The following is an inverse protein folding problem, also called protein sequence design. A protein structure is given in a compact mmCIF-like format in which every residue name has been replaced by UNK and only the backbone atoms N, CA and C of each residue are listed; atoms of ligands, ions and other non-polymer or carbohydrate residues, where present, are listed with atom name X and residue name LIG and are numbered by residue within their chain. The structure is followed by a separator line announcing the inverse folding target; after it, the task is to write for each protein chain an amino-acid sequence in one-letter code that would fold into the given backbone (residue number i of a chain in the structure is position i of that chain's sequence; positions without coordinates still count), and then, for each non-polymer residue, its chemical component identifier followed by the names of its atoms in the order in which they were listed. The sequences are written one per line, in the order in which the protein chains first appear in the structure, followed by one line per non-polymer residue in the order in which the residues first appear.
data_IF_200065919171
#
_entry.id   IF_200065919171
#
_cell.length_a   1.000
_cell.length_b   1.000
_cell.length_c   1.000
_cell.angle_alpha   90.00
_cell.angle_beta   90.00
_cell.angle_gamma   90.00
#
_symmetry.space_group_name_H-M   'P 1'
#
loop_
_entity.id
_entity.type
_entity.pdbx_description
1 polymer ?
#
# COMPACT_ATOMS: atom_id res chain seq x y z
N UNK A 1 -14.01 3.20 -22.33
CA UNK A 1 -13.52 4.37 -21.84
C UNK A 1 -14.43 4.89 -21.14
N UNK A 2 -14.46 5.10 -19.67
CA UNK A 2 -15.25 5.31 -18.31
C UNK A 2 -15.89 6.99 -18.35
N UNK A 3 -16.81 6.42 -18.27
CA UNK A 3 -17.25 7.51 -18.72
C UNK A 3 -17.36 8.84 -17.16
N UNK A 4 -17.60 10.12 -16.98
CA UNK A 4 -17.42 10.78 -15.71
C UNK A 4 -17.78 10.49 -14.18
N UNK A 5 -18.77 9.63 -14.38
CA UNK A 5 -19.45 8.88 -12.87
C UNK A 5 -18.35 8.30 -12.58
N UNK A 6 -17.98 7.22 -13.48
CA UNK A 6 -17.77 6.45 -13.43
C UNK A 6 -15.44 6.85 -12.97
N UNK A 7 -15.17 7.79 -14.18
CA UNK A 7 -13.70 8.36 -13.51
C UNK A 7 -14.07 9.30 -12.05
N UNK A 8 -14.62 9.71 -11.55
CA UNK A 8 -15.03 10.39 -10.00
C UNK A 8 -14.92 9.19 -9.72
N UNK A 9 -15.84 7.52 -9.26
CA UNK A 9 -15.72 6.75 -8.37
C UNK A 9 -14.55 5.53 -8.63
N UNK A 10 -13.86 5.50 -9.70
CA UNK A 10 -13.01 4.39 -9.97
C UNK A 10 -11.41 5.11 -9.56
N UNK A 11 -11.84 6.13 -9.83
CA UNK A 11 -9.93 7.23 -10.19
C UNK A 11 -10.12 8.17 -9.07
N UNK A 12 -11.05 9.16 -8.86
CA UNK A 12 -10.96 10.28 -7.87
C UNK A 12 -10.91 9.86 -6.62
N UNK A 13 -12.53 9.44 -6.49
CA UNK A 13 -12.88 8.90 -4.82
C UNK A 13 -12.09 7.87 -4.25
N UNK A 14 -11.24 6.86 -4.55
CA UNK A 14 -10.86 6.28 -3.70
C UNK A 14 -9.33 6.64 -2.84
N UNK A 15 -9.25 7.72 -3.80
CA UNK A 15 -7.25 8.71 -2.97
C UNK A 15 -7.65 9.20 -1.83
N UNK A 16 -6.92 8.89 -0.86
CA UNK A 16 -6.64 9.73 0.36
C UNK A 16 -5.01 10.12 0.80
N UNK A 17 -5.20 11.04 1.35
CA UNK A 17 -4.19 11.73 1.92
C UNK A 17 -3.92 11.18 3.07
N UNK A 18 -1.75 10.87 2.74
CA UNK A 18 -1.59 10.10 4.19
C UNK A 18 -0.54 11.18 4.63
N UNK A 19 -0.36 10.90 5.86
CA UNK A 19 0.72 11.61 6.73
C UNK A 19 1.41 10.48 7.78
N UNK A 20 2.67 10.76 7.85
CA UNK A 20 3.37 10.26 8.81
C UNK A 20 4.04 11.63 9.40
N UNK A 21 4.66 10.93 10.61
CA UNK A 21 5.74 12.46 11.11
C UNK A 21 6.13 13.23 10.70
N UNK A 22 6.98 12.75 9.64
CA UNK A 22 8.20 13.67 8.79
C UNK A 22 7.64 13.90 7.59
N UNK A 23 6.71 12.72 6.69
CA UNK A 23 6.63 12.86 5.45
C UNK A 23 4.99 13.17 4.97
N UNK A 24 4.21 12.68 3.38
CA UNK A 24 3.00 13.24 3.48
C UNK A 24 2.94 12.88 1.95
N UNK A 25 2.23 12.21 1.65
CA UNK A 25 2.07 11.53 -0.12
C UNK A 25 0.23 11.70 0.08
N UNK A 26 0.13 10.00 -0.78
CA UNK A 26 -1.19 10.22 -1.44
C UNK A 26 -1.65 8.57 -0.40
N UNK A 27 -2.52 7.74 -0.78
CA UNK A 27 -3.19 6.15 -0.79
C UNK A 27 -4.17 6.65 -1.53
N UNK A 28 -4.51 4.90 -1.92
CA UNK A 28 -5.68 4.46 -2.32
C UNK A 28 -6.15 3.58 -1.31
N UNK A 29 -7.97 3.74 -1.46
CA UNK A 29 -8.36 2.61 -0.63
C UNK A 29 -8.39 1.58 -2.10
N UNK A 30 -8.70 0.48 -1.42
CA UNK A 30 -8.84 -0.64 -2.04
C UNK A 30 -10.08 -1.59 -1.31
N UNK A 31 -10.14 -1.69 -0.05
CA UNK A 31 -10.98 -2.82 0.26
C UNK A 31 -11.45 -1.94 1.32
N UNK A 32 -12.86 -2.19 1.27
CA UNK A 32 -13.77 -1.67 2.67
C UNK A 32 -14.53 -2.69 2.41
N UNK A 33 -15.18 -3.90 3.28
CA UNK A 33 -15.70 -5.09 3.29
C UNK A 33 -16.23 -4.92 5.36
N UNK A 34 -17.61 -5.42 5.41
CA UNK A 34 -17.95 -5.89 6.83
C UNK A 34 -17.33 -6.63 7.23
N UNK A 35 -16.50 -6.09 8.76
CA UNK A 35 -16.11 -6.77 10.03
C UNK A 35 -16.99 -8.34 9.55
N UNK A 36 -16.25 -9.26 9.98
CA UNK A 36 -17.04 -10.21 10.06
C UNK A 36 -17.70 -10.77 11.73
N UNK A 37 -16.62 -9.85 12.50
CA UNK A 37 -16.81 -10.09 14.35
C UNK A 37 -17.45 -8.84 14.85
N UNK A 38 -18.46 -7.63 13.97
CA UNK A 38 -18.90 -6.79 13.88
C UNK A 38 -19.55 -6.38 12.97
N UNK A 39 -20.95 -6.64 12.41
CA UNK A 39 -21.65 -6.24 11.10
C UNK A 39 -21.76 -4.51 11.44
N UNK A 40 -21.97 -3.89 12.12
CA UNK A 40 -22.07 -2.51 12.59
C UNK A 40 -20.75 -1.75 11.48
N UNK A 41 -19.94 -2.37 11.51
CA UNK A 41 -18.69 -1.86 11.07
C UNK A 41 -17.83 -2.66 10.03
N UNK A 42 -16.81 -1.50 9.08
CA UNK A 42 -16.02 -2.27 7.91
C UNK A 42 -14.34 -2.12 8.40
N UNK A 43 -13.78 -3.10 7.40
CA UNK A 43 -12.44 -3.11 7.88
C UNK A 43 -12.32 -2.49 6.38
N UNK A 44 -11.21 -0.97 6.65
CA UNK A 44 -10.77 -0.46 5.76
C UNK A 44 -9.20 -0.31 5.59
N UNK A 45 -8.61 -1.07 4.27
CA UNK A 45 -7.29 -1.19 3.68
C UNK A 45 -7.43 0.22 2.91
N UNK A 46 -6.20 0.91 2.72
CA UNK A 46 -5.26 1.55 1.99
C UNK A 46 -4.09 1.38 1.51
N UNK A 47 -3.39 1.02 0.05
CA UNK A 47 -1.99 1.17 -0.47
C UNK A 47 -1.50 2.58 -0.11
N UNK A 48 -0.27 2.34 -0.02
CA UNK A 48 0.96 3.53 -0.07
C UNK A 48 2.03 3.56 0.01
N UNK A 49 3.11 4.19 -0.76
CA UNK A 49 4.30 3.63 -0.74
C UNK A 49 5.25 3.74 0.44
N UNK A 50 5.84 2.77 0.82
CA UNK A 50 6.74 2.56 1.62
C UNK A 50 7.54 3.89 2.09
N UNK A 51 7.82 4.83 1.33
CA UNK A 51 8.78 5.79 1.71
C UNK A 51 7.69 6.98 2.65
N UNK A 52 6.55 6.49 2.16
CA UNK A 52 5.40 7.56 2.77
C UNK A 52 5.40 7.62 4.20
N UNK A 53 5.45 6.16 4.69
CA UNK A 53 5.05 5.52 5.73
C UNK A 53 6.69 5.49 6.55
N UNK A 54 7.59 5.35 5.93
CA UNK A 54 8.73 4.87 6.25
C UNK A 54 8.71 5.22 7.98
N UNK A 55 8.90 6.08 8.57
CA UNK A 55 9.02 6.83 10.02
C UNK A 55 7.68 5.91 10.71
N UNK A 56 6.65 5.29 10.38
CA UNK A 56 5.97 5.14 11.14
C UNK A 56 6.36 3.19 11.12
N UNK A 57 7.38 2.67 10.77
CA UNK A 57 8.34 1.66 11.03
C UNK A 57 9.57 1.86 11.31
N UNK A 58 9.40 1.43 12.78
CA UNK A 58 10.39 1.33 14.07
C UNK A 58 11.43 -0.23 13.77
N UNK A 59 12.73 -0.15 13.91
CA UNK A 59 13.02 -1.74 14.11
C UNK A 59 13.71 -0.97 15.63
N UNK A 60 13.08 -2.15 16.04
CA UNK A 60 14.20 -2.11 17.85
C UNK A 60 14.67 -3.26 18.15
N UNK A 61 15.39 -3.34 18.77
CA UNK A 61 16.47 -4.57 19.28
C UNK A 61 15.63 -5.03 20.40
N UNK A 62 15.18 -5.85 20.88
CA UNK A 62 14.56 -6.69 21.95
C UNK A 62 14.52 -7.98 22.03
N UNK A 63 15.65 -8.05 23.85
CA UNK A 63 15.60 -9.07 24.30
C UNK A 63 14.29 -10.09 23.98
N UNK A 64 14.85 -11.72 23.15
CA UNK A 64 13.83 -12.43 23.08
C UNK A 64 13.99 -13.59 24.22
N UNK A 65 13.25 -13.83 25.21
CA UNK A 65 13.76 -14.75 26.10
C UNK A 65 13.41 -16.22 26.24
N UNK A 66 12.77 -16.69 24.62
CA UNK A 66 12.61 -17.78 23.94
C UNK A 66 14.46 -18.38 23.32
N UNK A 67 14.51 -17.34 22.44
CA UNK A 67 16.12 -17.58 22.18
C UNK A 67 17.15 -17.15 23.25
N UNK A 68 17.14 -16.58 23.81
CA UNK A 68 18.28 -15.59 24.50
C UNK A 68 18.85 -15.01 23.65
N UNK A 69 17.93 -14.45 22.66
CA UNK A 69 19.21 -13.21 22.42
C UNK A 69 18.44 -11.54 21.92
N UNK A 70 19.01 -11.07 21.13
CA UNK A 70 18.22 -9.43 21.18
C UNK A 70 17.91 -9.76 19.51
N UNK A 71 16.71 -9.66 19.36
CA UNK A 71 15.96 -9.76 17.53
C UNK A 71 15.39 -8.68 17.89
N UNK A 72 15.93 -8.38 16.36
CA UNK A 72 14.87 -7.22 15.74
C UNK A 72 13.78 -7.02 15.20
N UNK A 73 13.14 -6.71 15.59
CA UNK A 73 11.44 -6.14 15.69
C UNK A 73 11.10 -5.12 15.35
N UNK A 74 9.90 -5.03 14.05
CA UNK A 74 9.19 -3.97 13.20
C UNK A 74 8.42 -3.35 14.33
N UNK A 75 8.14 -2.53 15.11
CA UNK A 75 7.49 -1.63 15.55
C UNK A 75 6.77 -0.51 14.34
N UNK A 76 5.51 -0.97 14.80
CA UNK A 76 4.64 0.13 13.53
C UNK A 76 3.93 0.87 14.62
N UNK A 77 4.19 2.35 14.48
CA UNK A 77 3.46 3.30 14.75
C UNK A 77 1.92 3.63 13.63
N UNK A 78 1.04 4.27 14.12
CA UNK A 78 0.18 4.62 13.61
C UNK A 78 0.66 6.30 12.71
N UNK A 79 -0.20 5.81 11.30
CA UNK A 79 -0.18 7.44 10.46
C UNK A 79 -1.21 7.67 9.93
N UNK A 80 -1.38 8.89 10.12
CA UNK A 80 -2.97 9.71 9.76
C UNK A 80 -3.30 9.43 8.19
N UNK A 81 -4.50 9.06 8.40
CA UNK A 81 -4.91 9.07 7.10
C UNK A 81 -6.43 10.37 6.70
N UNK A 82 -6.48 10.80 5.67
CA UNK A 82 -7.71 11.66 5.10
C UNK A 82 -8.78 11.34 4.26
N UNK A 83 -9.35 10.80 4.46
CA UNK A 83 -10.79 10.47 3.51
C UNK A 83 -11.69 10.98 3.20
N UNK A 84 -12.02 11.30 1.70
CA UNK A 84 -12.59 12.83 1.53
C UNK A 84 -14.07 12.47 1.16
N UNK A 85 -14.97 13.28 1.44
CA UNK A 85 -16.16 13.20 0.89
C UNK A 85 -16.59 14.00 0.22
N UNK A 86 -17.72 13.34 -0.98
CA UNK A 86 -17.95 14.33 -2.25
C UNK A 86 -19.22 14.80 -2.64
N UNK A 87 -19.64 15.74 -2.68
CA UNK A 87 -20.57 16.00 -3.74
C UNK A 87 -20.47 16.26 -5.09
N UNK A 88 -20.31 15.07 -6.14
CA UNK A 88 -20.24 15.29 -7.18
C UNK A 88 -18.79 15.71 -7.34
N UNK A 89 -18.03 16.48 -8.27
CA UNK A 89 -16.57 16.67 -8.50
C UNK A 89 -16.37 17.51 -6.98
N UNK A 90 -17.13 18.02 -6.02
CA UNK A 90 -16.65 18.86 -5.21
C UNK A 90 -16.33 18.19 -3.41
N UNK A 91 -15.24 18.40 -3.00
CA UNK A 91 -15.04 17.86 -1.80
C UNK A 91 -15.82 18.36 -0.86
N UNK A 92 -16.47 17.75 0.15
CA UNK A 92 -17.38 18.12 1.10
C UNK A 92 -17.25 18.56 2.35
N UNK A 93 -16.35 17.33 2.58
CA UNK A 93 -15.79 17.24 4.16
C UNK A 93 -14.12 16.42 3.81
N UNK A 94 -13.16 16.36 3.94
CA UNK A 94 -12.12 15.57 4.98
C UNK A 94 -12.03 14.68 6.40
N UNK A 95 -11.96 13.89 6.48
CA UNK A 95 -12.46 12.88 7.78
C UNK A 95 -10.88 12.71 8.13
N UNK A 96 -10.27 12.90 8.92
CA UNK A 96 -8.89 12.68 9.66
C UNK A 96 -9.12 11.35 10.31
N UNK A 97 -8.11 10.04 9.56
CA UNK A 97 -8.54 8.62 10.60
C UNK A 97 -6.66 8.66 10.99
N UNK A 98 -6.84 7.77 11.95
CA UNK A 98 -5.73 6.98 12.39
C UNK A 98 -5.74 5.56 11.58
N UNK A 99 -4.32 5.01 11.17
CA UNK A 99 -4.38 4.19 10.89
C UNK A 99 -2.89 3.12 10.97
N UNK A 100 -3.24 1.75 11.21
CA UNK A 100 -1.93 0.80 11.27
C UNK A 100 -1.27 0.75 10.14
N UNK A 101 -0.15 0.52 9.84
CA UNK A 101 0.75 -0.56 8.88
C UNK A 101 0.04 -1.88 9.55
N UNK A 102 0.14 -2.33 8.40
CA UNK A 102 -0.28 -3.93 8.79
C UNK A 102 0.79 -4.84 7.77
N UNK A 103 1.05 -3.83 6.68
CA UNK A 103 2.17 -4.55 5.85
C UNK A 103 3.10 -4.08 5.38
N UNK A 104 4.12 -3.92 4.90
CA UNK A 104 5.41 -3.26 4.01
C UNK A 104 5.96 -3.77 3.32
N UNK A 105 7.07 -3.41 2.35
CA UNK A 105 7.82 -3.78 1.38
C UNK A 105 8.56 -2.63 0.73
N UNK A 106 9.75 -2.09 1.31
CA UNK A 106 10.65 -1.75 1.07
C UNK A 106 11.25 -1.77 -0.19
N UNK A 107 11.55 -3.18 -0.81
CA UNK A 107 12.76 -3.38 -2.12
C UNK A 107 11.22 -2.70 -3.14
N UNK A 108 10.09 -2.81 -2.95
CA UNK A 108 9.14 -2.27 -3.82
C UNK A 108 8.38 -1.44 -3.67
N UNK A 109 8.63 -0.43 -2.43
CA UNK A 109 8.31 0.77 -2.33
C UNK A 109 6.94 0.82 -2.40
N UNK A 110 5.93 -0.54 -1.75
CA UNK A 110 4.65 -0.71 -0.96
C UNK A 110 4.19 -0.93 0.09
N UNK A 111 3.40 -0.26 1.04
CA UNK A 111 2.54 -0.48 2.17
C UNK A 111 1.22 -0.89 2.47
N UNK A 112 0.65 -1.46 2.99
CA UNK A 112 -0.69 -1.43 3.33
C UNK A 112 -1.04 -1.08 5.02
N UNK A 113 -1.94 -0.46 4.68
CA UNK A 113 -2.46 0.20 6.19
C UNK A 113 -3.56 0.28 6.24
N UNK A 114 -4.39 -0.41 7.15
CA UNK A 114 -5.94 -0.56 8.10
C UNK A 114 -6.02 0.96 8.75
N UNK A 115 -7.26 1.33 8.34
CA UNK A 115 -7.48 2.97 8.85
C UNK A 115 -8.45 1.84 10.26
N UNK A 116 -8.14 3.15 11.36
CA UNK A 116 -9.36 2.98 12.68
C UNK A 116 -10.83 3.60 12.23
N UNK A 117 -10.86 3.91 11.22
CA UNK A 117 -12.30 4.58 10.35
C UNK A 117 -12.91 3.12 10.10
N UNK A 118 -14.17 2.91 10.47
CA UNK A 118 -14.84 1.77 10.90
C UNK A 118 -16.16 2.00 9.51
N UNK A 119 -16.83 3.20 8.94
CA UNK A 119 -17.26 3.45 8.37
C UNK A 119 -17.18 2.82 6.60
N UNK A 120 -18.22 2.12 6.44
CA UNK A 120 -18.42 2.01 5.05
C UNK A 120 -17.68 3.29 4.23
N UNK A 121 -16.95 2.56 3.29
CA UNK A 121 -16.37 3.23 2.44
C UNK A 121 -16.99 2.20 0.93
N UNK A 122 -17.50 3.59 0.28
CA UNK A 122 -18.54 3.00 -1.05
C UNK A 122 -17.72 2.70 -1.97
N UNK A 123 -16.42 3.97 -1.99
CA UNK A 123 -15.68 3.65 -3.37
C UNK A 123 -14.57 3.24 -3.23
N UNK A 124 -13.87 2.27 -3.66
CA UNK A 124 -12.57 1.67 -3.52
C UNK A 124 -11.76 1.54 -5.40
N UNK A 125 -10.75 1.50 -5.24
CA UNK A 125 -10.13 1.22 -6.28
C UNK A 125 -9.60 -0.83 -6.57
N UNK A 126 -10.29 -1.50 -7.41
CA UNK A 126 -10.21 -2.37 -7.71
C UNK A 126 -8.51 -2.33 -8.44
N UNK A 127 -7.71 -3.92 -7.93
CA UNK A 127 -6.60 -4.09 -8.44
C UNK A 127 -6.44 -4.64 -9.47
N UNK A 128 -5.72 -4.09 -10.71
CA UNK A 128 -5.59 -4.75 -11.93
C UNK A 128 -5.73 -6.58 -11.86
N UNK A 129 -6.31 -7.36 -12.80
CA UNK A 129 -6.20 -8.79 -12.73
C UNK A 129 -4.87 -9.09 -13.14
N UNK A 130 -4.52 -10.08 -12.54
CA UNK A 130 -2.96 -10.85 -13.36
C UNK A 130 -3.15 -11.00 -14.63
N UNK A 131 -4.17 -11.56 -15.47
CA UNK A 131 -4.83 -11.50 -16.67
C UNK A 131 -4.58 -10.31 -17.52
N UNK A 132 -5.04 -9.59 -16.58
CA UNK A 132 -4.99 -8.07 -17.57
C UNK A 132 -3.41 -7.34 -17.38
N UNK A 133 -2.82 -7.87 -16.60
CA UNK A 133 -1.73 -6.96 -16.96
C UNK A 133 -0.61 -6.99 -17.91
N UNK A 134 -0.94 -8.47 -18.62
CA UNK A 134 0.01 -9.10 -19.85
C UNK A 134 -0.98 -8.06 -21.80
N UNK A 135 -1.95 -7.44 -21.40
CA UNK A 135 -2.64 -6.50 -22.68
C UNK A 135 -2.16 -5.31 -22.23
N UNK A 136 -1.74 -4.97 -21.42
CA UNK A 136 -0.83 -3.34 -21.33
C UNK A 136 -0.34 -3.23 -22.44
N UNK A 137 -0.12 -2.17 -22.52
CA UNK A 137 0.22 -1.68 -24.35
C UNK A 137 0.41 0.12 -23.99
N UNK A 138 1.90 0.27 -24.96
CA UNK A 138 2.20 1.45 -24.64
C UNK A 138 1.16 2.04 -25.54
N UNK A 139 0.58 3.60 -25.18
CA UNK A 139 -0.43 4.34 -25.20
C UNK A 139 -1.40 4.02 -24.87
N UNK A 140 -1.42 3.11 -24.09
CA UNK A 140 -2.41 2.66 -23.21
C UNK A 140 -3.02 4.53 -22.01
N UNK A 141 -4.29 4.68 -22.56
CA UNK A 141 -4.89 5.48 -21.38
C UNK A 141 -4.44 5.34 -19.80
N UNK A 142 -4.11 6.82 -19.23
CA UNK A 142 -3.65 6.32 -17.75
C UNK A 142 -4.09 7.63 -17.17
N UNK A 143 -4.69 7.45 -16.08
CA UNK A 143 -5.12 8.54 -15.28
C UNK A 143 -4.56 8.54 -13.67
N UNK A 144 -3.78 9.24 -13.00
CA UNK A 144 -3.01 9.38 -11.60
C UNK A 144 -3.60 10.75 -11.09
N UNK A 145 -3.72 9.66 -10.17
CA UNK A 145 -4.87 10.55 -8.98
C UNK A 145 -4.14 10.46 -7.64
N UNK A 146 -3.79 11.51 -6.72
CA UNK A 146 -3.21 11.93 -5.76
C UNK A 146 -3.17 13.32 -5.04
N UNK A 147 -2.46 13.45 -3.93
CA UNK A 147 -3.02 14.76 -2.79
C UNK A 147 -1.33 15.53 -3.24
N UNK A 148 -1.09 15.76 -4.65
CA UNK A 148 0.39 16.51 -4.65
C UNK A 148 0.26 17.91 -4.00
N UNK A 149 1.22 17.93 -3.14
CA UNK A 149 1.95 18.98 -2.57
C UNK A 149 1.02 19.13 -1.38
N UNK A 150 0.19 17.85 -0.85
CA UNK A 150 -0.94 17.67 0.09
C UNK A 150 -1.91 18.83 -0.32
N UNK A 151 -1.96 18.69 -1.03
CA UNK A 151 -3.15 19.29 -1.84
C UNK A 151 -4.91 18.07 -1.22
N UNK A 152 -5.90 18.69 -1.61
CA UNK A 152 -7.09 18.10 -1.68
C UNK A 152 -6.61 17.04 -3.25
N UNK A 153 -6.99 15.67 -3.21
CA UNK A 153 -6.89 14.61 -4.52
C UNK A 153 -7.22 15.73 -5.79
N UNK A 154 -6.70 15.76 -6.96
CA UNK A 154 -7.14 15.56 -7.83
C UNK A 154 -6.60 14.51 -9.06
N UNK A 155 -7.09 14.70 -10.42
CA UNK A 155 -6.39 13.43 -10.89
C UNK A 155 -5.84 14.16 -12.17
N UNK A 156 -5.14 14.18 -12.95
CA UNK A 156 -4.18 14.24 -14.12
C UNK A 156 -4.27 12.87 -15.13
N UNK A 157 -4.51 12.86 -16.60
CA UNK A 157 -4.61 11.82 -17.80
C UNK A 157 -3.22 12.05 -18.33
N UNK A 158 -3.05 10.76 -19.06
CA UNK A 158 -1.95 10.50 -20.14
C UNK A 158 -1.69 9.17 -20.57
N UNK A 159 -0.61 8.63 -20.70
CA UNK A 159 -0.82 7.25 -21.54
C UNK A 159 0.41 6.98 -20.98
N UNK A 160 0.65 5.51 -21.26
CA UNK A 160 1.96 4.79 -20.52
C UNK A 160 3.01 4.95 -21.86
N UNK A 161 4.19 4.93 -21.34
CA UNK A 161 4.92 5.76 -22.43
C UNK A 161 6.06 4.53 -22.39
N UNK A 162 6.41 3.76 -21.12
CA UNK A 162 7.22 2.47 -21.02
C UNK A 162 6.83 1.33 -19.63
N UNK A 163 6.82 0.42 -20.17
CA UNK A 163 6.06 -1.02 -20.12
C UNK A 163 6.97 -1.41 -18.64
N UNK A 164 8.54 -1.14 -18.38
CA UNK A 164 8.62 -2.35 -17.69
C UNK A 164 10.40 -1.47 -17.59
N UNK A 165 10.44 -0.59 -16.99
CA UNK A 165 11.61 0.33 -16.70
C UNK A 165 11.95 0.02 -15.33
N UNK A 166 13.15 0.02 -15.53
CA UNK A 166 14.53 -0.85 -14.58
C UNK A 166 15.17 0.21 -13.59
N UNK A 167 14.79 0.82 -12.57
CA UNK A 167 15.65 1.67 -11.99
C UNK A 167 16.14 1.12 -10.31
N UNK A 168 17.65 1.28 -10.11
CA UNK A 168 17.94 0.75 -9.02
C UNK A 168 17.51 -0.85 -8.55
N UNK A 169 17.34 -1.82 -10.13
CA UNK A 169 16.95 -2.82 -9.58
C UNK A 169 15.74 -3.25 -9.28
N UNK A 170 14.80 -2.16 -9.39
CA UNK A 170 13.27 -2.36 -9.44
C UNK A 170 12.39 -1.99 -10.68
N UNK A 171 11.08 -2.54 -10.82
CA UNK A 171 10.69 -2.34 -11.87
C UNK A 171 9.49 -1.64 -12.57
N UNK A 172 8.94 -0.73 -12.76
CA UNK A 172 7.96 0.68 -13.01
C UNK A 172 7.56 0.34 -14.39
N UNK A 173 6.34 0.78 -14.78
CA UNK A 173 5.48 1.30 -15.31
C UNK A 173 5.62 2.44 -15.17
N UNK A 174 6.38 3.48 -16.80
CA UNK A 174 6.14 4.77 -16.88
C UNK A 174 4.89 5.21 -17.62
N UNK A 175 4.73 6.79 -17.02
CA UNK A 175 3.82 7.31 -17.85
C UNK A 175 3.99 8.97 -18.47
N UNK A 176 2.99 9.59 -18.98
CA UNK A 176 3.49 11.06 -19.82
C UNK A 176 2.37 11.83 -18.47
N UNK A 177 1.07 11.28 -17.73
CA UNK A 177 0.27 11.98 -17.43
C UNK A 177 0.78 13.02 -15.88
N UNK A 178 0.92 14.06 -16.01
CA UNK A 178 1.87 14.87 -14.75
C UNK A 178 1.41 14.39 -13.79
N UNK A 179 2.16 14.25 -13.11
CA UNK A 179 2.76 13.92 -11.58
C UNK A 179 3.88 14.77 -10.71
N UNK A 180 3.92 15.50 -9.85
CA UNK A 180 4.74 15.86 -8.47
C UNK A 180 4.75 15.45 -7.26
N UNK A 181 5.53 15.95 -6.39
CA UNK A 181 5.66 15.96 -5.02
C UNK A 181 4.11 15.98 -3.99
N UNK A 182 4.21 14.79 -3.35
CA UNK A 182 2.76 14.14 -2.85
C UNK A 182 2.47 13.16 -3.51
N UNK A 183 2.26 13.08 -4.68
CA UNK A 183 1.83 11.90 -5.52
C UNK A 183 2.23 10.46 -5.45
N UNK A 184 2.74 10.43 -4.33
CA UNK A 184 3.61 9.33 -4.07
C UNK A 184 2.61 8.59 -2.90
N UNK A 185 2.59 7.26 -3.55
CA UNK A 185 1.73 6.48 -2.86
C UNK A 185 -0.07 6.67 -3.26
N UNK A 186 0.01 7.63 -4.79
CA UNK A 186 -1.74 7.61 -4.79
C UNK A 186 -1.60 6.94 -6.25
N UNK A 187 -2.86 6.59 -7.03
CA UNK A 187 -3.14 5.54 -7.88
C UNK A 187 -2.60 5.96 -8.94
N UNK A 188 -2.49 5.09 -10.05
CA UNK A 188 -2.23 5.20 -11.45
C UNK A 188 -3.36 3.86 -11.70
N UNK A 189 -3.96 4.88 -12.88
CA UNK A 189 -5.33 4.08 -13.09
C UNK A 189 -5.34 3.59 -14.69
N UNK A 190 -5.68 2.64 -14.74
CA UNK A 190 -6.33 2.28 -16.78
C UNK A 190 -7.32 2.66 -17.08
N UNK A 191 -7.19 3.44 -18.28
CA UNK A 191 -8.38 4.68 -18.77
C UNK A 191 -9.64 4.54 -18.91
N UNK A 192 -9.30 2.79 -19.33
CA UNK A 192 -10.81 2.80 -19.92
C UNK A 192 -11.70 1.48 -18.63
N UNK A 193 -11.02 0.19 -17.74
CA UNK A 193 -11.67 0.26 -17.05
C UNK A 193 -11.49 0.45 -15.89
N UNK A 194 -10.79 1.70 -15.41
CA UNK A 194 -10.65 2.33 -14.10
C UNK A 194 -9.74 1.20 -12.75
N UNK A 195 -8.98 -0.12 -13.82
CA UNK A 195 -8.19 -1.16 -12.82
C UNK A 195 -6.75 0.18 -11.82
N UNK A 196 -6.67 -0.04 -11.01
CA UNK A 196 -5.42 0.27 -10.59
C UNK A 196 -3.84 -0.04 -11.24
N UNK A 197 -3.63 0.24 -11.72
CA UNK A 197 -2.20 -0.54 -12.43
C UNK A 197 -0.66 -0.41 -11.33
N UNK A 198 -0.89 0.76 -10.32
CA UNK A 198 0.27 0.63 -9.30
C UNK A 198 0.15 1.78 -8.95
N UNK A 199 0.93 2.57 -7.78
CA UNK A 199 1.09 3.82 -6.86
C UNK A 199 2.41 4.15 -8.11
N UNK A 200 1.96 5.98 -7.57
CA UNK A 200 3.19 6.67 -8.48
C UNK A 200 3.94 6.65 -7.29
N UNK A 201 5.24 6.47 -7.64
CA UNK A 201 5.97 6.09 -6.74
C UNK A 201 7.63 7.17 -6.75
N UNK A 202 7.65 7.39 -7.98
CA UNK A 202 8.61 8.53 -8.43
C UNK A 202 9.16 9.29 -9.82
N UNK A 203 9.46 10.59 -9.76
CA UNK A 203 9.33 10.92 -10.46
C UNK A 203 10.94 11.55 -11.20
N UNK A 204 11.24 12.07 -12.28
CA UNK A 204 12.45 12.17 -13.18
C UNK A 204 12.66 13.85 -12.46
N UNK A 205 14.06 13.86 -12.35
CA UNK A 205 14.23 15.56 -11.75
C UNK A 205 15.94 15.73 -12.99
N UNK A 206 16.23 16.74 -13.33
CA UNK A 206 17.39 17.16 -13.68
C UNK A 206 17.87 18.31 -12.75
N UNK A 207 19.63 18.00 -12.49
CA UNK A 207 19.56 19.23 -12.27
C UNK A 207 20.64 20.02 -13.61
N UNK A 208 19.82 21.48 -12.98
CA UNK A 208 20.33 22.35 -13.93
C UNK A 208 21.14 23.49 -13.06
N UNK A 209 22.65 23.53 -13.17
CA UNK A 209 23.64 24.80 -12.30
C UNK A 209 23.50 23.87 -10.52
N UNK A 210 22.56 25.07 -10.26
CA UNK A 210 22.23 24.95 -8.78
C UNK A 210 20.88 24.41 -8.51
N UNK A 211 20.12 24.51 -9.46
CA UNK A 211 18.43 23.89 -8.92
C UNK A 211 18.14 22.64 -9.51
N UNK A 212 17.68 21.86 -8.90
CA UNK A 212 16.59 21.00 -9.72
C UNK A 212 15.41 21.28 -10.27
N UNK A 213 14.99 20.83 -11.56
CA UNK A 213 14.24 21.17 -12.16
C UNK A 213 13.50 19.74 -12.11
N UNK A 214 11.68 19.51 -12.09
CA UNK A 214 10.71 18.15 -11.96
C UNK A 214 10.46 18.25 -13.06
N UNK A 215 10.51 16.66 -13.90
CA UNK A 215 9.84 16.29 -15.01
C UNK A 215 8.38 16.44 -14.60
N UNK A 216 8.12 16.62 -14.42
CA UNK A 216 6.45 16.17 -14.23
C UNK A 216 5.68 15.55 -15.14
N UNK A 217 6.14 15.50 -16.69
CA UNK A 217 5.80 14.35 -17.80
C UNK A 217 6.36 13.22 -17.78
N UNK A 218 7.50 12.52 -16.86
CA UNK A 218 8.04 11.86 -16.47
C UNK A 218 7.66 11.20 -15.17
N UNK A 219 6.61 10.31 -15.02
CA UNK A 219 6.33 9.50 -14.15
C UNK A 219 6.34 8.66 -14.02
N UNK A 220 6.69 7.52 -12.37
CA UNK A 220 6.65 6.37 -12.41
C UNK A 220 6.09 5.96 -11.79
N UNK A 221 5.09 4.34 -11.63
CA UNK A 221 4.53 3.82 -10.57
C UNK A 221 5.14 2.38 -10.71
N UNK A 222 4.80 1.68 -9.42
CA UNK A 222 4.80 0.56 -9.43
C UNK A 222 4.27 -0.56 -10.32
N UNK A 223 4.95 -1.22 -10.95
CA UNK A 223 4.79 -2.10 -12.10
C UNK A 223 3.43 -3.31 -11.01
N UNK A 224 2.48 -3.62 -11.69
CA UNK A 224 1.56 -4.26 -11.20
C UNK A 224 1.54 -5.55 -10.83
N UNK A 225 2.52 -6.23 -11.34
CA UNK A 225 2.91 -7.71 -10.78
C UNK A 225 3.52 -7.29 -9.43
N UNK A 226 4.76 -6.51 -9.18
CA UNK A 226 4.55 -6.26 -7.84
C UNK A 226 3.88 -6.18 -6.10
N UNK A 227 3.00 -5.53 -7.21
CA UNK A 227 1.53 -5.22 -6.27
C UNK A 227 0.59 -6.99 -6.23
N UNK A 228 0.65 -7.67 -7.10
CA UNK A 228 0.19 -8.94 -6.89
C UNK A 228 1.29 -9.92 -5.70
N UNK A 229 2.45 -9.85 -6.08
CA UNK A 229 3.77 -9.95 -5.30
C UNK A 229 3.97 -9.72 -3.49
N UNK A 230 3.53 -8.27 -3.87
CA UNK A 230 3.41 -7.76 -2.32
C UNK A 230 2.07 -8.70 -1.54
N UNK A 231 0.97 -8.53 -2.53
CA UNK A 231 -0.26 -9.22 -1.95
C UNK A 231 0.18 -10.55 -1.40
N UNK A 232 0.76 -11.70 -2.03
CA UNK A 232 1.19 -12.81 -1.91
C UNK A 232 2.05 -13.68 -1.01
N UNK A 233 3.13 -11.98 -1.12
CA UNK A 233 4.41 -12.51 -0.18
C UNK A 233 3.62 -12.04 1.23
N UNK A 234 3.04 -10.94 1.77
CA UNK A 234 2.37 -10.61 2.75
C UNK A 234 1.25 -11.67 3.24
N UNK A 235 0.90 -12.35 2.42
CA UNK A 235 -0.54 -13.11 3.07
C UNK A 235 -2.09 -12.42 2.90
N UNK A 236 -2.06 -11.27 2.04
CA UNK A 236 -3.28 -10.29 1.73
C UNK A 236 -3.79 -10.20 0.42
N UNK A 237 -4.16 -11.82 0.14
CA UNK A 237 -4.56 -12.10 -0.52
C UNK A 237 -6.44 -11.74 -0.32
N UNK A 238 -6.74 -11.26 0.58
CA UNK A 238 -8.49 -10.77 0.72
C UNK A 238 -8.66 -9.40 0.18
N UNK A 239 -7.76 -9.00 -0.52
CA UNK A 239 -7.69 -7.68 -1.11
C UNK A 239 -8.36 -7.94 -2.65
N UNK A 240 -7.77 -9.01 -3.15
CA UNK A 240 -7.98 -9.28 -4.37
C UNK A 240 -9.30 -10.76 -4.44
N UNK A 241 -9.62 -11.48 -3.21
CA UNK A 241 -9.99 -12.37 -4.12
C UNK A 241 -11.37 -12.87 -2.32
N UNK A 242 -12.14 -12.39 -3.16
CA UNK A 242 -13.92 -12.23 -2.04
C UNK A 242 -13.67 -13.50 -1.49
N UNK A 243 -12.99 -14.76 -1.38
CA UNK A 243 -13.52 -16.22 -0.82
C UNK A 243 -12.16 -16.19 0.13
N UNK A 244 -11.09 -15.07 0.54
CA UNK A 244 -10.33 -15.03 1.22
C UNK A 244 -11.18 -13.51 2.25
N UNK A 245 -10.67 -13.64 3.65
CA UNK A 245 -10.83 -12.43 4.65
C UNK A 245 -9.30 -12.13 5.25
N UNK A 246 -9.89 -10.60 6.49
CA UNK A 246 -9.11 -10.24 6.88
C UNK A 246 -8.05 -10.88 8.09
N UNK A 247 -9.27 -11.31 8.60
CA UNK A 247 -8.69 -12.20 9.83
C UNK A 247 -7.88 -13.62 9.35
N UNK A 248 -8.34 -14.28 8.29
CA UNK A 248 -7.91 -15.40 8.49
C UNK A 248 -6.26 -15.04 7.47
N UNK A 249 -6.37 -13.92 7.02
CA UNK A 249 -4.65 -13.45 6.39
C UNK A 249 -3.62 -13.32 7.31
N UNK A 250 -4.26 -12.56 8.64
CA UNK A 250 -3.63 -11.93 9.92
C UNK A 250 -3.14 -13.43 10.71
N UNK A 251 -4.10 -14.31 10.25
CA UNK A 251 -3.68 -15.40 11.59
C UNK A 251 -2.54 -16.12 10.83
N UNK A 252 -1.96 -16.04 8.93
CA UNK A 252 -1.78 -17.13 8.28
C UNK A 252 -0.51 -15.90 8.82
N UNK A 253 -0.44 -14.83 8.65
CA UNK A 253 0.89 -13.75 9.21
C UNK A 253 1.70 -14.16 10.00
N UNK A 254 0.94 -14.21 11.22
CA UNK A 254 1.13 -14.42 12.43
C UNK A 254 1.85 -16.08 12.71
N UNK A 255 1.18 -16.85 11.49
CA UNK A 255 1.88 -18.43 11.64
C UNK A 255 2.98 -18.50 11.08
N UNK A 256 3.31 -17.70 9.61
CA UNK A 256 4.33 -17.60 9.26
C UNK A 256 5.75 -16.95 10.31
N UNK A 257 5.29 -15.51 10.70
CA UNK A 257 6.23 -14.88 11.49
C UNK A 257 6.96 -16.18 13.26
N UNK A 258 5.63 -16.74 13.32
CA UNK A 258 6.03 -18.02 14.52
C UNK A 258 6.94 -18.59 13.62
N UNK A 259 6.93 -19.57 12.57
CA UNK A 259 7.58 -20.43 12.24
C UNK A 259 8.87 -19.81 11.69
N UNK A 260 9.15 -18.69 10.92
CA UNK A 260 10.03 -17.84 10.58
C UNK A 260 11.39 -17.46 12.00
N UNK A 261 11.01 -16.89 13.00
CA UNK A 261 11.43 -17.17 14.66
C UNK A 261 12.03 -18.65 15.04
N UNK A 262 11.32 -19.66 14.61
CA UNK A 262 11.09 -21.04 15.29
C UNK A 262 12.91 -21.49 14.20
N UNK A 263 12.63 -21.35 12.88
CA UNK A 263 13.76 -21.72 11.78
C UNK A 263 15.18 -20.70 11.94
N UNK A 264 14.93 -19.49 12.82
CA UNK A 264 16.14 -18.60 13.32
C UNK A 264 17.00 -19.24 14.37
N UNK A 265 16.08 -20.07 15.49
CA UNK A 265 16.58 -20.18 16.79
C UNK A 265 16.71 -21.32 16.46
N UNK A 266 16.92 -22.67 15.48
CA UNK A 266 17.27 -23.92 15.06
C UNK A 266 18.28 -23.93 14.44
N UNK A 267 18.46 -22.91 13.42
CA UNK A 267 19.68 -22.46 12.90
C UNK A 267 21.17 -22.29 13.52
N UNK A 268 20.86 -21.65 14.65
CA UNK A 268 21.81 -20.92 15.46
C UNK A 268 22.19 -22.00 16.29
N UNK A 269 21.68 -22.71 16.96
CA UNK A 269 21.61 -23.57 17.82
C UNK A 269 22.74 -25.51 17.68
N UNK A 270 23.14 -25.32 15.84
CA UNK A 270 23.90 -26.29 15.36
C UNK A 270 23.80 -27.39 16.22
N UNK A 271 22.85 -28.42 16.83
CA UNK A 271 22.55 -29.43 17.16
C UNK A 271 20.79 -29.51 17.31
N UNK A 272 20.79 -31.11 16.36
CA UNK A 272 19.29 -31.90 16.65
C UNK A 272 18.85 -31.86 18.06
N UNK A 273 18.22 -31.00 19.15
CA UNK A 273 17.65 -31.61 20.13
C UNK A 273 16.52 -30.79 19.93
N UNK A 274 15.41 -31.95 19.91
CA UNK A 274 13.83 -32.01 19.74
C UNK A 274 13.48 -31.19 21.29
N UNK A 275 13.32 -30.11 20.49
CA UNK A 275 12.11 -29.37 21.50
C UNK A 275 10.31 -29.32 21.75
N UNK A 276 9.93 -30.26 22.78
CA UNK A 276 9.12 -30.17 22.47
C UNK A 276 8.10 -28.98 22.31
N UNK A 277 6.86 -28.93 21.33
CA UNK A 277 6.35 -27.78 20.37
C UNK A 277 5.06 -27.12 21.96
N UNK A 278 5.10 -27.73 22.72
CA UNK A 278 4.23 -27.55 23.93
C UNK A 278 5.07 -26.75 24.97
N UNK A 279 6.33 -26.50 25.01
CA UNK A 279 7.12 -25.09 25.59
C UNK A 279 6.98 -24.37 25.36
N UNK A 280 5.98 -23.67 24.26
CA UNK A 280 5.99 -22.05 23.44
C UNK A 280 4.42 -21.60 24.23
N UNK A 281 4.50 -21.26 25.28
CA UNK A 281 2.71 -20.59 25.91
C UNK A 281 3.88 -19.24 25.17
N UNK A 282 3.36 -18.63 24.25
CA UNK A 282 3.60 -17.14 23.98
C UNK A 282 2.30 -16.28 25.00
N UNK A 283 2.64 -15.30 25.83
CA UNK A 283 1.66 -14.77 26.39
C UNK A 283 1.41 -13.57 25.75
N UNK A 284 -0.26 -14.14 25.30
CA UNK A 284 -0.14 -12.64 24.38
C UNK A 284 -0.55 -11.64 25.02
N UNK A 285 0.54 -10.71 25.36
CA UNK A 285 -0.49 -9.20 25.29
C UNK A 285 -1.33 -8.63 24.70
N UNK A 286 -2.85 -9.34 25.24
CA UNK A 286 -3.67 -8.18 24.40
C UNK A 286 -3.44 -6.67 24.81
N UNK A 287 -3.35 -5.78 23.31
CA UNK A 287 -3.17 -4.60 23.59
C UNK A 287 -3.83 -4.19 22.22
N UNK A 288 -5.12 -3.85 21.85
CA UNK A 288 -6.23 -3.46 21.45
C UNK A 288 -6.28 -3.30 19.72
#
# INVERSE_FOLDING_TARGET
MLNQDQLHEKILYPVTRVRAEKAGGSGVLVYSQPDPKNEDENINIALTCEHVIADCVKIKEEWDAVIKKDVKKDFMEECRIEVFDYNGSKISSANSTQATVIAYDKNHDLSAVRLHNTKSMPFVAEIIPKNEIELLRLFDPVWVSGCSLLHDPFASNGSLTYLREIIEQKEYLMYNAPSIFGNSGGGVFEGNEGYLLGLASRISTIQLGFGIDVMTWMGFCTHPERIHQFIEHQELQFLIDPDDDYYSAMERRNARRKDGLRQLFFKDQGNETQVDPKDYEITEKKDF
#
